data_IF_277522781088
#
_entry.id   IF_277522781088
#
_cell.length_a   1.000
_cell.length_b   1.000
_cell.length_c   1.000
_cell.angle_alpha   90.00
_cell.angle_beta   90.00
_cell.angle_gamma   90.00
#
_symmetry.space_group_name_H-M   'P 1'
#
loop_
_entity.id
_entity.type
_entity.pdbx_description
1 polymer ?
#
# COMPACT_ATOMS: atom_id res chain seq x y z
N UNK A 1 4.22 -7.02 -14.70
CA UNK A 1 5.46 -7.47 -13.52
C UNK A 1 5.29 -6.21 -13.10
N UNK A 2 5.09 -6.52 -11.79
CA UNK A 2 5.54 -5.23 -10.53
C UNK A 2 6.99 -4.58 -10.57
N UNK A 3 6.75 -2.99 -10.38
CA UNK A 3 8.03 -2.59 -10.61
C UNK A 3 8.34 -2.30 -9.03
N UNK A 4 9.43 -2.40 -8.54
CA UNK A 4 9.80 -1.98 -7.08
C UNK A 4 10.56 -0.59 -6.73
N UNK A 5 10.05 0.29 -6.82
CA UNK A 5 11.02 1.46 -5.90
C UNK A 5 11.15 1.83 -4.74
N UNK A 6 12.52 1.89 -4.38
CA UNK A 6 12.52 1.74 -2.75
C UNK A 6 12.83 3.34 -2.37
N UNK A 7 11.62 3.97 -1.66
CA UNK A 7 11.40 5.63 -1.41
C UNK A 7 10.94 5.87 -0.12
N UNK A 8 11.44 6.90 0.48
CA UNK A 8 10.97 7.72 1.94
C UNK A 8 11.99 7.19 2.84
N UNK A 9 11.28 7.29 3.94
CA UNK A 9 11.75 6.72 5.19
C UNK A 9 11.55 5.34 5.13
N UNK A 10 12.50 4.50 5.61
CA UNK A 10 13.34 3.01 6.09
C UNK A 10 13.12 2.51 4.67
N UNK A 11 12.64 3.45 3.61
CA UNK A 11 13.18 2.33 2.19
C UNK A 11 12.05 1.69 1.64
N UNK A 12 10.65 2.18 1.66
CA UNK A 12 9.34 1.28 1.39
C UNK A 12 9.47 0.81 0.22
N UNK A 13 8.93 -0.26 -0.13
CA UNK A 13 8.76 -0.57 -1.75
C UNK A 13 7.55 0.03 -1.83
N UNK A 14 7.58 1.45 -2.51
CA UNK A 14 6.56 1.98 -3.46
C UNK A 14 6.21 1.38 -4.57
N UNK A 15 5.47 0.74 -4.66
CA UNK A 15 5.12 -0.11 -5.90
C UNK A 15 4.20 0.12 -7.48
N UNK A 16 5.02 0.33 -8.52
CA UNK A 16 3.77 0.72 -9.85
C UNK A 16 3.48 -0.98 -10.35
N UNK A 17 2.08 -1.02 -10.38
CA UNK A 17 1.58 -2.10 -10.30
C UNK A 17 0.76 -1.93 -12.31
N UNK A 18 1.42 -2.00 -13.30
CA UNK A 18 0.90 -1.96 -14.49
C UNK A 18 -0.47 -2.65 -14.77
N UNK A 19 -0.89 -2.14 -15.53
CA UNK A 19 -2.56 -2.88 -15.65
C UNK A 19 -2.68 -3.25 -16.86
N UNK A 20 -3.33 -2.02 -18.25
CA UNK A 20 -3.21 -2.12 -19.37
C UNK A 20 -3.24 -1.27 -20.23
N UNK A 21 -1.95 -1.34 -21.51
CA UNK A 21 -1.50 -0.44 -22.33
C UNK A 21 -0.66 0.57 -21.37
N UNK A 22 -1.30 2.05 -21.30
CA UNK A 22 -0.15 3.11 -19.88
C UNK A 22 -0.58 2.58 -18.73
N UNK A 23 -1.93 1.92 -18.60
CA UNK A 23 -2.34 2.60 -17.22
C UNK A 23 -1.66 1.44 -15.93
N UNK A 24 -1.64 2.10 -15.39
CA UNK A 24 -1.50 1.01 -13.40
C UNK A 24 -1.95 1.72 -12.12
N UNK A 25 -1.22 1.25 -11.44
CA UNK A 25 -1.85 1.88 -9.69
C UNK A 25 -0.35 1.80 -9.09
N UNK A 26 -0.34 3.21 -7.83
CA UNK A 26 0.70 2.82 -6.98
C UNK A 26 0.35 2.74 -5.84
N UNK A 27 1.34 1.39 -5.57
CA UNK A 27 0.76 1.00 -3.92
C UNK A 27 2.14 1.97 -2.85
N UNK A 28 1.75 2.45 -2.09
CA UNK A 28 2.45 2.88 -0.87
C UNK A 28 3.62 4.03 -1.74
N UNK A 29 3.06 5.22 -1.94
CA UNK A 29 3.77 6.19 -2.57
C UNK A 29 4.47 7.18 -1.44
N UNK A 30 6.10 6.88 -1.27
CA UNK A 30 6.56 7.08 0.31
C UNK A 30 7.32 8.10 -0.12
N UNK A 31 7.66 8.08 -1.65
CA UNK A 31 8.97 9.23 -1.74
C UNK A 31 8.85 10.78 -1.19
N UNK A 32 9.72 11.41 -0.90
CA UNK A 32 9.87 12.70 0.03
C UNK A 32 10.65 13.56 0.06
N UNK A 33 10.96 14.43 -0.15
CA UNK A 33 11.80 15.85 -0.33
C UNK A 33 13.09 15.40 0.64
N UNK A 34 12.53 15.11 2.03
CA UNK A 34 13.83 14.62 3.13
C UNK A 34 14.36 13.59 3.13
N UNK A 35 14.00 12.56 2.05
CA UNK A 35 14.85 11.46 1.79
C UNK A 35 15.41 12.06 0.21
N UNK A 36 14.88 12.77 -0.38
CA UNK A 36 16.17 13.22 -1.27
C UNK A 36 15.42 12.74 -2.26
N UNK A 37 14.59 11.55 -2.51
CA UNK A 37 13.56 10.78 -3.64
C UNK A 37 12.09 11.71 -3.97
N UNK A 38 11.67 12.64 -3.64
CA UNK A 38 10.86 12.99 -4.20
C UNK A 38 10.15 13.19 -5.44
N UNK A 39 10.67 12.85 -6.37
CA UNK A 39 10.51 12.86 -7.36
C UNK A 39 10.75 11.31 -8.00
N UNK A 40 11.19 10.48 -7.41
CA UNK A 40 11.59 8.75 -7.70
C UNK A 40 10.28 8.23 -8.94
N UNK A 41 9.35 8.43 -8.01
CA UNK A 41 8.17 7.77 -8.54
C UNK A 41 7.16 8.30 -9.62
N UNK A 42 7.36 10.20 -9.78
CA UNK A 42 6.67 10.97 -10.71
C UNK A 42 7.81 10.50 -11.91
N UNK A 43 9.24 10.55 -12.33
CA UNK A 43 9.77 10.46 -12.61
C UNK A 43 9.70 9.19 -13.24
N UNK A 44 9.62 7.96 -12.68
CA UNK A 44 9.81 7.05 -13.04
C UNK A 44 8.31 6.36 -13.90
N UNK A 45 7.30 6.48 -13.05
CA UNK A 45 5.57 6.96 -14.08
C UNK A 45 6.15 7.63 -15.79
N UNK A 46 6.69 8.83 -15.50
CA UNK A 46 6.68 9.81 -16.94
C UNK A 46 7.75 9.00 -17.73
N UNK A 47 8.84 8.33 -17.53
CA UNK A 47 10.18 7.97 -18.38
C UNK A 47 9.54 6.64 -18.97
N UNK A 48 8.21 5.92 -18.25
CA UNK A 48 7.77 4.62 -18.89
C UNK A 48 6.57 5.00 -19.67
N UNK A 49 6.37 6.27 -19.80
CA UNK A 49 4.80 6.82 -20.26
C UNK A 49 3.52 6.04 -19.31
N UNK A 50 3.61 6.01 -17.97
CA UNK A 50 3.00 5.24 -17.22
C UNK A 50 1.38 6.43 -16.79
N UNK A 51 0.17 5.79 -17.07
CA UNK A 51 -0.72 6.85 -16.55
C UNK A 51 -1.52 6.42 -15.34
N UNK A 52 -1.31 6.58 -13.74
CA UNK A 52 -1.58 6.37 -13.13
C UNK A 52 -3.16 6.38 -12.59
N UNK A 53 -3.75 5.46 -12.31
CA UNK A 53 -5.32 5.08 -12.13
C UNK A 53 -6.04 5.45 -10.68
N UNK A 54 -5.14 5.10 -9.83
CA UNK A 54 -4.92 4.79 -8.48
C UNK A 54 -3.94 5.34 -7.81
N UNK A 55 -3.91 5.88 -6.18
CA UNK A 55 -2.62 5.62 -5.45
C UNK A 55 -3.59 4.59 -4.65
N UNK A 56 -3.06 3.74 -4.00
CA UNK A 56 -3.52 2.72 -3.01
C UNK A 56 -2.60 2.87 -1.55
N UNK A 57 -3.12 2.96 -0.55
CA UNK A 57 -2.23 2.53 0.26
C UNK A 57 -2.77 1.35 1.23
N UNK A 58 -1.61 0.74 1.67
CA UNK A 58 -1.92 -0.75 2.54
C UNK A 58 -2.19 -0.54 3.91
N UNK A 59 -1.66 0.75 4.51
CA UNK A 59 -2.46 1.33 5.71
C UNK A 59 -1.31 2.68 5.66
N UNK A 60 -2.02 3.43 6.72
CA UNK A 60 -1.71 4.61 7.00
C UNK A 60 -0.54 4.83 7.98
N UNK A 61 0.49 4.08 7.99
CA UNK A 61 2.12 4.59 8.36
C UNK A 61 2.53 5.56 7.95
N UNK A 62 3.12 6.51 8.67
CA UNK A 62 3.89 7.74 8.39
C UNK A 62 4.64 7.52 6.92
N UNK A 63 5.36 6.62 6.92
CA UNK A 63 6.72 6.17 6.02
C UNK A 63 5.70 5.95 4.87
N UNK A 64 4.85 5.39 4.68
CA UNK A 64 3.88 4.57 3.36
C UNK A 64 3.00 5.41 2.49
N UNK A 65 2.87 6.76 3.71
CA UNK A 65 2.27 7.85 2.96
C UNK A 65 2.74 8.80 2.83
N UNK A 66 4.27 9.47 2.98
CA UNK A 66 4.73 10.16 2.74
C UNK A 66 4.82 11.15 1.55
N UNK A 67 4.64 10.48 0.21
CA UNK A 67 4.84 11.07 -0.67
C UNK A 67 3.52 11.30 -1.68
N UNK A 68 2.50 10.91 -0.62
CA UNK A 68 1.17 11.28 -1.17
C UNK A 68 1.02 13.02 -1.56
N UNK A 69 2.06 14.09 -0.97
CA UNK A 69 1.81 15.08 -1.33
C UNK A 69 1.97 15.85 -2.80
N UNK A 70 3.40 15.39 -3.20
CA UNK A 70 3.83 15.16 -4.31
C UNK A 70 3.29 14.46 -5.19
N UNK A 71 2.71 13.22 -4.89
CA UNK A 71 1.78 12.58 -6.10
C UNK A 71 0.34 13.81 -6.27
N UNK A 72 -0.01 14.14 -5.42
CA UNK A 72 -1.33 14.56 -5.68
C UNK A 72 -0.90 16.05 -6.06
N UNK A 73 0.19 16.73 -6.00
CA UNK A 73 0.87 17.76 -7.09
C UNK A 73 0.74 17.52 -8.47
N UNK A 74 1.62 16.32 -7.98
CA UNK A 74 1.80 15.82 -9.93
C UNK A 74 0.65 15.16 -10.70
N UNK A 75 -0.13 14.79 -9.89
CA UNK A 75 -1.71 13.83 -10.43
C UNK A 75 -2.99 14.48 -9.41
N UNK A 76 -3.47 15.68 -9.50
CA UNK A 76 -4.41 15.62 -8.91
C UNK A 76 -5.38 15.27 -8.89
N UNK A 77 -6.29 14.43 -9.78
CA UNK A 77 -7.23 13.95 -10.63
C UNK A 77 -7.28 12.41 -10.02
N UNK A 78 -5.97 12.10 -9.69
CA UNK A 78 -5.67 10.38 -9.67
C UNK A 78 -5.90 9.94 -8.11
N UNK A 79 -7.25 9.43 -7.85
CA UNK A 79 -7.67 9.40 -6.10
C UNK A 79 -6.66 8.54 -5.51
N UNK A 80 -6.54 8.69 -3.93
CA UNK A 80 -5.98 7.99 -3.12
C UNK A 80 -7.33 7.05 -2.07
N UNK A 81 -6.97 6.03 -2.03
CA UNK A 81 -8.12 4.43 -1.74
C UNK A 81 -6.78 4.27 -0.57
N UNK A 82 -7.68 3.80 0.66
CA UNK A 82 -7.28 3.45 2.13
C UNK A 82 -8.47 2.71 2.88
N UNK A 83 -8.39 1.88 3.25
CA UNK A 83 -9.12 1.28 4.06
C UNK A 83 -9.84 2.32 5.60
N UNK A 84 -11.06 2.22 5.78
CA UNK A 84 -11.61 3.04 6.64
C UNK A 84 -11.22 3.24 7.83
N UNK A 85 -10.69 2.10 8.31
CA UNK A 85 -10.29 1.92 9.62
C UNK A 85 -8.77 2.71 9.79
N UNK A 86 -8.39 2.81 9.10
CA UNK A 86 -6.66 3.92 8.61
C UNK A 86 -7.11 5.16 7.61
N UNK A 87 -8.25 5.62 7.63
CA UNK A 87 -8.76 6.77 7.24
C UNK A 87 -8.04 8.06 7.51
N UNK A 88 -8.02 8.05 9.05
CA UNK A 88 -7.80 9.30 10.20
C UNK A 88 -6.63 9.75 10.11
N UNK A 89 -5.70 8.34 9.54
CA UNK A 89 -3.52 8.61 9.58
C UNK A 89 -3.73 9.39 7.99
N UNK A 90 -4.41 9.95 7.12
CA UNK A 90 -4.17 10.70 6.56
C UNK A 90 -4.97 12.07 6.68
N UNK A 91 -4.96 12.84 5.47
CA UNK A 91 -5.37 14.49 5.42
C UNK A 91 -5.18 14.99 6.75
N UNK A 92 -6.61 16.11 6.99
CA UNK A 92 -6.55 16.96 8.28
C UNK A 92 -5.51 16.60 9.43
N UNK A 93 -6.47 15.30 9.85
CA UNK A 93 -6.06 14.19 11.13
C UNK A 93 -4.99 13.61 11.25
N UNK A 94 -4.48 13.30 9.97
CA UNK A 94 -3.08 12.88 9.85
C UNK A 94 -1.56 13.32 10.18
N UNK A 95 -1.74 14.53 10.40
CA UNK A 95 -0.46 15.17 11.25
C UNK A 95 -0.57 14.72 12.68
N UNK A 96 -1.80 15.14 13.21
CA UNK A 96 -1.79 14.87 14.84
C UNK A 96 -1.99 13.69 15.07
N UNK A 97 -2.17 12.65 14.52
CA UNK A 97 -2.24 10.86 14.49
C UNK A 97 -0.92 10.74 14.04
N UNK A 98 -0.51 11.03 13.29
CA UNK A 98 1.15 10.53 12.99
C UNK A 98 2.26 11.12 13.41
N UNK A 99 1.73 12.79 14.65
CA UNK A 99 2.91 13.18 15.12
C UNK A 99 4.09 12.64 16.21
N UNK A 100 3.08 11.82 16.96
CA UNK A 100 3.44 11.17 18.28
C UNK A 100 4.51 9.77 17.46
N UNK A 101 4.04 8.98 16.60
CA UNK A 101 5.23 8.18 16.19
C UNK A 101 6.42 8.64 15.39
N UNK A 102 6.17 9.65 14.54
CA UNK A 102 7.50 10.35 13.73
C UNK A 102 8.05 11.15 15.00
N UNK A 103 7.72 11.56 15.94
CA UNK A 103 8.42 11.94 17.03
C UNK A 103 9.45 10.46 18.19
N UNK A 104 8.71 9.78 17.90
CA UNK A 104 9.41 8.44 18.96
C UNK A 104 10.52 7.57 17.70
N UNK A 105 10.20 7.93 16.26
CA UNK A 105 11.37 7.63 15.32
C UNK A 105 12.34 8.86 15.10
N UNK A 106 12.22 9.37 16.12
CA UNK A 106 13.55 10.67 15.86
C UNK A 106 13.65 11.26 14.65
N UNK A 107 12.20 10.99 13.79
CA UNK A 107 12.17 11.60 12.57
C UNK A 107 11.25 13.16 12.83
N UNK A 108 11.46 13.91 13.45
CA UNK A 108 10.74 15.22 13.72
C UNK A 108 10.84 15.98 12.39
N UNK A 109 11.87 16.20 11.27
CA UNK A 109 12.11 16.40 10.09
C UNK A 109 10.95 16.31 9.20
N UNK A 110 10.36 15.24 9.27
CA UNK A 110 9.53 14.66 8.56
C UNK A 110 7.84 15.53 8.54
N UNK A 111 7.85 15.94 9.91
CA UNK A 111 6.64 16.47 10.09
C UNK A 111 5.99 17.73 9.32
N UNK A 112 6.67 18.41 8.69
CA UNK A 112 6.13 19.45 7.22
C UNK A 112 5.51 18.66 6.19
N UNK A 113 5.78 17.25 5.75
CA UNK A 113 5.18 16.35 4.99
C UNK A 113 3.66 16.24 4.98
N UNK A 114 3.89 16.14 6.40
CA UNK A 114 2.08 15.35 7.03
C UNK A 114 1.11 16.32 7.46
N UNK A 115 1.57 17.63 7.59
CA UNK A 115 0.82 18.44 6.99
C UNK A 115 -0.22 18.92 6.49
N UNK A 116 0.42 18.34 5.05
CA UNK A 116 -0.22 18.83 3.57
C UNK A 116 -0.98 17.02 2.97
N UNK A 117 -0.93 16.10 3.83
CA UNK A 117 -1.20 14.80 3.45
C UNK A 117 -3.05 15.03 2.73
N UNK A 118 -3.17 14.56 1.93
CA UNK A 118 -4.64 14.32 1.08
C UNK A 118 -5.51 13.84 1.90
N UNK A 119 -6.72 14.38 1.54
CA UNK A 119 -8.00 13.31 1.70
C UNK A 119 -7.97 11.95 1.21
N UNK A 120 -8.58 10.76 2.03
CA UNK A 120 -9.16 9.75 1.13
C UNK A 120 -10.07 9.98 0.12
N UNK A 121 -9.63 9.65 -1.03
CA UNK A 121 -11.11 9.71 -1.92
C UNK A 121 -12.16 8.17 -2.33
N UNK A 122 -11.66 7.33 -1.65
CA UNK A 122 -12.42 6.37 -1.27
C UNK A 122 -11.84 5.24 -0.74
N UNK A 123 -12.55 4.09 -0.52
CA UNK A 123 -12.68 2.89 0.11
C UNK A 123 -11.79 1.47 0.19
N UNK A 124 -11.11 0.92 0.73
CA UNK A 124 -10.66 -0.49 0.44
C UNK A 124 -11.37 -1.52 1.10
N UNK A 125 -12.44 -1.44 0.25
CA UNK A 125 -13.05 -2.86 1.13
C UNK A 125 -13.43 -4.23 1.16
N UNK A 126 -12.88 -4.83 2.16
CA UNK A 126 -12.98 -6.50 2.43
C UNK A 126 -13.84 -7.03 1.54
N UNK A 127 -13.24 -8.11 0.37
CA UNK A 127 -14.13 -9.00 -0.48
C UNK A 127 -14.19 -8.56 -1.96
N UNK A 128 -13.96 -6.89 -1.73
CA UNK A 128 -14.26 -6.27 -3.06
C UNK A 128 -12.71 -6.36 -4.08
N UNK A 129 -13.17 -6.06 -5.10
CA UNK A 129 -11.72 -5.54 -6.23
C UNK A 129 -11.70 -3.99 -6.53
N UNK A 130 -10.53 -4.09 -6.97
CA UNK A 130 -10.19 -2.64 -7.18
C UNK A 130 -11.08 -1.81 -7.98
N UNK A 131 -11.45 -2.57 -8.84
CA UNK A 131 -12.61 -1.27 -10.15
C UNK A 131 -13.46 -1.07 -9.09
N UNK A 132 -14.45 -2.18 -8.04
CA UNK A 132 -15.46 -1.54 -7.38
C UNK A 132 -15.37 -0.38 -6.37
N UNK A 133 -13.87 -0.79 -5.76
CA UNK A 133 -13.35 0.57 -5.12
C UNK A 133 -12.98 1.22 -5.53
N UNK A 134 -12.53 1.81 -7.16
CA UNK A 134 -12.43 3.30 -7.46
C UNK A 134 -13.87 3.43 -8.07
N UNK A 135 -14.42 2.62 -8.63
CA UNK A 135 -16.12 2.73 -8.92
C UNK A 135 -16.64 4.12 -8.09
N UNK A 136 -16.75 3.75 -6.95
CA UNK A 136 -17.36 3.90 -5.48
C UNK A 136 -16.95 5.62 -5.50
N UNK A 137 -15.17 5.57 -5.25
CA UNK A 137 -14.63 6.86 -5.37
C UNK A 137 -15.03 7.62 -6.25
N UNK A 138 -15.92 7.35 -7.63
CA UNK A 138 -16.66 8.60 -8.25
C UNK A 138 -15.53 8.45 -10.11
N UNK A 139 -14.48 7.97 -9.95
CA UNK A 139 -13.16 7.79 -10.68
C UNK A 139 -13.46 6.86 -12.14
N UNK A 140 -13.55 7.08 -13.25
CA UNK A 140 -13.06 6.25 -14.25
C UNK A 140 -11.82 5.46 -14.37
N UNK A 141 -12.37 4.48 -14.69
CA UNK A 141 -10.67 3.50 -14.93
C UNK A 141 -10.10 3.44 -16.06
N UNK A 142 -9.91 4.82 -16.84
CA UNK A 142 -9.46 5.02 -18.43
C UNK A 142 -10.15 4.27 -19.32
N UNK A 143 -9.98 2.53 -19.35
CA UNK A 143 -10.17 2.04 -20.57
C UNK A 143 -10.88 0.48 -20.19
N UNK A 144 -12.17 0.27 -20.75
CA UNK A 144 -12.36 -1.16 -20.27
C UNK A 144 -11.24 -2.29 -20.47
N UNK A 145 -10.23 -2.26 -20.62
CA UNK A 145 -9.59 -3.48 -20.26
C UNK A 145 -8.67 -3.01 -19.19
N UNK A 146 -7.99 -1.69 -19.08
CA UNK A 146 -7.67 -1.70 -17.51
C UNK A 146 -8.97 -1.60 -16.38
N UNK A 147 -10.06 -1.53 -16.52
CA UNK A 147 -11.03 -2.18 -15.70
C UNK A 147 -11.03 -3.50 -15.56
N UNK A 148 -10.77 -4.77 -16.63
CA UNK A 148 -10.97 -6.05 -16.48
C UNK A 148 -9.51 -6.39 -15.67
N UNK A 149 -8.33 -5.34 -15.82
CA UNK A 149 -7.43 -5.60 -14.77
C UNK A 149 -7.46 -5.46 -13.62
N UNK A 150 -8.46 -3.94 -13.33
CA UNK A 150 -8.36 -3.93 -12.16
C UNK A 150 -9.23 -4.82 -11.45
N UNK A 151 -10.35 -5.62 -11.56
CA UNK A 151 -11.41 -6.21 -11.23
C UNK A 151 -10.42 -7.63 -10.79
N UNK A 152 -8.96 -8.37 -11.43
CA UNK A 152 -8.62 -8.95 -11.04
C UNK A 152 -8.24 -9.00 -9.63
N UNK A 153 -7.74 -7.87 -9.31
CA UNK A 153 -7.24 -7.16 -7.44
C UNK A 153 -7.85 -7.64 -6.46
N UNK A 154 -8.35 -8.45 -5.73
CA UNK A 154 -9.26 -8.44 -4.97
C UNK A 154 -8.71 -7.98 -3.38
N UNK A 155 -9.38 -6.84 -2.76
CA UNK A 155 -8.72 -6.39 -1.62
C UNK A 155 -8.87 -7.08 -0.40
N UNK A 156 -8.14 -7.69 0.47
CA UNK A 156 -8.30 -8.36 1.93
C UNK A 156 -7.74 -7.08 3.18
N UNK A 157 -8.92 -7.33 3.90
CA UNK A 157 -8.91 -6.41 5.00
C UNK A 157 -7.84 -7.64 5.98
N UNK A 158 -6.92 -7.07 6.49
CA UNK A 158 -5.62 -7.96 6.86
C UNK A 158 -5.47 -7.14 8.44
N UNK A 159 -6.18 -6.66 9.47
CA UNK A 159 -5.68 -6.24 10.36
C UNK A 159 -4.94 -6.85 11.34
N UNK A 160 -3.93 -5.76 12.05
CA UNK A 160 -2.89 -6.82 13.15
C UNK A 160 -1.44 -5.77 13.35
N UNK A 161 -0.75 -4.99 12.27
CA UNK A 161 -0.10 -4.03 12.13
C UNK A 161 -0.64 -2.75 12.22
N UNK A 162 -1.68 -2.53 11.37
CA UNK A 162 -2.61 -1.34 12.08
C UNK A 162 -4.28 -2.03 11.64
N UNK A 163 -4.78 -0.98 12.13
CA UNK A 163 -6.41 -1.62 12.33
C UNK A 163 -6.96 -1.38 10.75
N UNK A 164 -6.63 -0.57 9.83
CA UNK A 164 -7.18 -0.51 8.53
C UNK A 164 -5.87 -1.44 7.29
N UNK A 165 -4.94 -1.99 8.17
CA UNK A 165 -4.32 -2.97 6.90
C UNK A 165 -4.73 -4.22 5.98
N UNK A 166 -3.94 -3.78 4.68
CA UNK A 166 -5.04 -4.10 3.90
C UNK A 166 -4.59 -5.22 2.75
N UNK A 167 -3.95 -6.28 2.27
CA UNK A 167 -3.36 -7.19 1.52
C UNK A 167 -4.06 -6.61 -0.07
N UNK A 168 -3.40 -6.83 -1.02
CA UNK A 168 -4.70 -7.35 -2.19
C UNK A 168 -3.85 -8.47 -2.85
N UNK A 169 -4.74 -8.83 -3.74
CA UNK A 169 -4.20 -10.23 -4.00
C UNK A 169 -4.80 -10.30 -5.54
N UNK A 170 -3.89 -11.00 -6.70
CA UNK A 170 -4.59 -11.18 -7.92
C UNK A 170 -4.24 -12.92 -8.28
N UNK A 171 -5.31 -13.74 -7.91
CA UNK A 171 -5.17 -14.78 -8.29
C UNK A 171 -4.55 -14.85 -9.86
N UNK A 172 -4.73 -15.00 -10.76
CA UNK A 172 -4.79 -14.56 -12.12
C UNK A 172 -2.85 -15.01 -12.04
N UNK A 173 -2.71 -13.96 -11.88
CA UNK A 173 -1.52 -13.33 -12.07
C UNK A 173 0.09 -14.25 -10.95
N UNK A 174 -0.83 -14.40 -9.81
CA UNK A 174 -0.72 -15.13 -8.42
C UNK A 174 0.59 -14.02 -7.80
N UNK A 175 0.35 -12.90 -8.27
CA UNK A 175 1.10 -11.70 -7.30
C UNK A 175 0.20 -11.29 -5.68
N UNK A 176 0.83 -11.17 -4.52
CA UNK A 176 0.78 -10.45 -3.55
C UNK A 176 1.18 -9.13 -3.17
N UNK A 177 0.40 -8.64 -2.89
CA UNK A 177 0.78 -7.13 -2.30
C UNK A 177 0.52 -7.21 -0.68
N UNK A 178 1.53 -7.52 0.57
CA UNK A 178 1.21 -8.11 1.43
C UNK A 178 1.32 -6.71 2.37
N UNK A 179 1.54 -5.16 2.11
CA UNK A 179 1.87 -3.99 2.52
C UNK A 179 2.79 -4.74 4.01
N UNK A 180 2.72 -4.33 5.19
CA UNK A 180 3.33 -4.95 6.41
C UNK A 180 2.32 -5.92 7.14
N UNK A 181 1.81 -6.84 6.50
CA UNK A 181 1.17 -7.43 7.06
C UNK A 181 2.29 -9.10 7.34
N UNK A 182 3.11 -9.30 5.75
CA UNK A 182 3.65 -10.20 5.61
C UNK A 182 5.35 -9.89 4.63
N UNK A 183 6.14 -10.73 5.38
CA UNK A 183 7.68 -10.38 5.11
C UNK A 183 7.92 -11.39 4.88
N UNK A 184 9.37 -11.41 4.18
CA UNK A 184 10.21 -12.97 3.93
C UNK A 184 10.74 -13.28 5.56
N UNK A 185 10.49 -14.30 6.27
CA UNK A 185 10.63 -14.86 7.32
C UNK A 185 10.20 -13.70 8.33
N UNK A 186 8.80 -13.08 8.50
CA UNK A 186 8.56 -12.43 9.73
C UNK A 186 7.42 -11.39 9.16
N UNK A 187 6.62 -11.45 9.81
CA UNK A 187 5.28 -10.31 9.95
C UNK A 187 5.53 -9.17 10.52
N UNK A 188 4.44 -8.10 10.15
CA UNK A 188 4.28 -6.59 10.65
C UNK A 188 4.10 -6.40 12.09
N UNK A 189 5.06 -5.31 12.80
CA UNK A 189 4.87 -5.32 14.07
C UNK A 189 3.37 -5.07 14.51
N UNK A 190 3.22 -5.43 16.01
CA UNK A 190 1.72 -5.22 16.11
C UNK A 190 1.84 -4.46 17.62
N UNK A 191 3.00 -3.43 18.44
CA UNK A 191 3.18 -3.12 19.31
C UNK A 191 2.72 -1.50 19.29
N UNK A 192 2.74 -0.97 17.86
CA UNK A 192 2.24 0.23 17.39
C UNK A 192 0.83 0.64 18.09
N UNK A 193 0.57 1.84 17.85
CA UNK A 193 -0.86 2.61 17.68
C UNK A 193 -1.66 2.18 16.67
N UNK A 194 -2.75 0.88 17.43
CA UNK A 194 -3.61 0.80 16.75
C UNK A 194 -3.29 -1.07 16.14
N UNK A 195 -2.03 -1.95 16.53
CA UNK A 195 -1.87 -3.13 16.04
C UNK A 195 -2.61 -4.01 17.50
N UNK A 196 -2.29 -5.01 16.96
CA UNK A 196 -2.64 -6.34 18.00
C UNK A 196 -2.48 -7.69 16.99
N UNK A 197 -1.94 -8.21 18.29
CA UNK A 197 -1.05 -9.76 17.98
C UNK A 197 -2.19 -10.67 17.38
N UNK A 198 -3.52 -10.59 18.61
CA UNK A 198 -4.91 -11.56 17.95
C UNK A 198 -5.37 -11.00 16.45
N UNK A 199 -4.99 -10.15 16.25
CA UNK A 199 -5.90 -9.74 15.18
C UNK A 199 -4.83 -9.70 13.57
N UNK A 200 -3.58 -10.41 14.07
CA UNK A 200 -2.52 -10.57 13.03
C UNK A 200 -2.39 -12.10 12.86
N UNK A 201 -2.42 -12.89 13.86
CA UNK A 201 -2.68 -13.74 13.92
C UNK A 201 -3.88 -14.41 12.92
N UNK A 202 -5.00 -13.83 13.01
CA UNK A 202 -6.69 -13.83 11.98
C UNK A 202 -6.01 -13.63 10.94
N UNK A 203 -5.67 -12.38 10.86
CA UNK A 203 -4.81 -12.40 9.63
C UNK A 203 -4.35 -13.53 8.79
N UNK A 204 -2.70 -13.46 8.86
CA UNK A 204 -2.03 -14.84 8.23
C UNK A 204 -3.10 -15.82 8.51
N UNK A 205 -4.01 -16.39 9.61
CA UNK A 205 -4.80 -17.41 8.83
C UNK A 205 -5.84 -17.36 7.41
N UNK A 206 -6.67 -16.18 7.60
CA UNK A 206 -6.83 -15.72 6.17
C UNK A 206 -6.65 -16.00 5.21
N UNK A 207 -5.13 -15.14 5.13
CA UNK A 207 -3.73 -15.29 3.76
C UNK A 207 -4.17 -16.71 3.50
N UNK A 208 -3.38 -17.37 4.43
CA UNK A 208 -3.34 -18.77 4.59
C UNK A 208 -4.59 -19.79 3.64
N UNK A 209 -5.40 -19.03 3.98
CA UNK A 209 -6.63 -19.73 3.41
C UNK A 209 -6.97 -19.55 2.16
N UNK A 210 -6.70 -18.38 1.72
CA UNK A 210 -7.30 -17.68 0.37
C UNK A 210 -6.22 -17.58 -0.52
N UNK A 211 -4.99 -16.84 -0.33
CA UNK A 211 -3.96 -17.04 -1.13
C UNK A 211 -3.37 -18.05 -1.20
N UNK A 212 -3.15 -18.41 -2.98
CA UNK A 212 -2.00 -19.64 -3.23
C UNK A 212 -0.56 -19.72 -2.30
N UNK A 213 -0.15 -20.81 -2.20
CA UNK A 213 1.42 -20.86 -1.46
C UNK A 213 2.43 -20.41 -3.01
N UNK A 214 2.29 -20.83 -4.08
CA UNK A 214 2.88 -20.45 -4.97
C UNK A 214 2.58 -18.56 -5.64
N UNK A 215 2.07 -17.96 -4.73
CA UNK A 215 1.54 -16.61 -5.03
C UNK A 215 3.64 -15.90 -4.56
N UNK A 216 3.59 -15.11 -5.59
CA UNK A 216 4.72 -14.13 -5.49
C UNK A 216 4.65 -13.06 -4.26
N UNK A 217 5.06 -12.63 -3.29
CA UNK A 217 4.76 -11.63 -2.56
C UNK A 217 5.55 -10.23 -2.87
N UNK A 218 4.83 -9.44 -2.27
CA UNK A 218 5.34 -7.84 -2.73
C UNK A 218 4.81 -7.21 -1.28
N UNK A 219 6.26 -7.39 -0.42
CA UNK A 219 6.24 -6.21 1.16
C UNK A 219 5.95 -5.17 0.76
N UNK A 220 5.89 -4.41 2.12
CA UNK A 220 6.31 -3.02 2.23
C UNK A 220 7.63 -2.58 2.31
N UNK A 221 8.25 -3.56 2.73
CA UNK A 221 9.69 -3.01 3.28
C UNK A 221 10.46 -4.54 2.50
N UNK A 222 11.77 -4.60 2.39
CA UNK A 222 12.83 -5.69 2.26
C UNK A 222 12.56 -6.29 1.06
N UNK A 223 13.22 -7.14 1.22
CA UNK A 223 12.64 -8.37 -0.20
C UNK A 223 11.36 -8.31 -0.67
N UNK A 224 11.26 -8.65 -2.14
CA UNK A 224 10.04 -8.23 -2.90
C UNK A 224 10.32 -10.05 -3.96
N UNK A 225 9.40 -10.92 -4.01
CA UNK A 225 9.33 -11.47 -5.25
C UNK A 225 9.26 -12.87 -4.30
N UNK A 226 8.96 -13.18 -3.34
CA UNK A 226 8.85 -14.69 -2.81
C UNK A 226 7.72 -15.47 -2.62
N UNK A 227 7.78 -16.53 -3.05
CA UNK A 227 6.89 -17.49 -2.85
C UNK A 227 6.20 -17.47 -1.51
N UNK A 228 5.02 -17.03 -1.12
CA UNK A 228 4.05 -17.14 -0.48
C UNK A 228 4.38 -18.33 0.92
N UNK A 229 4.51 -19.26 0.23
CA UNK A 229 5.25 -20.86 0.90
C UNK A 229 6.20 -21.00 1.97
N UNK A 230 7.34 -19.73 1.45
CA UNK A 230 8.73 -19.68 2.21
C UNK A 230 8.41 -18.89 3.68
N UNK A 231 7.39 -18.29 3.61
CA UNK A 231 6.68 -17.80 4.70
C UNK A 231 5.89 -18.22 5.32
N UNK A 232 4.87 -19.23 5.47
CA UNK A 232 4.46 -20.52 6.18
C UNK A 232 5.32 -21.03 6.83
N UNK A 233 6.29 -21.77 5.87
CA UNK A 233 7.39 -23.17 6.22
C UNK A 233 8.23 -22.72 7.16
N UNK A 234 8.68 -20.84 7.09
CA UNK A 234 9.30 -20.16 8.38
C UNK A 234 8.33 -20.40 9.45
N UNK A 235 7.13 -19.68 9.61
CA UNK A 235 6.26 -20.16 10.29
C UNK A 235 6.13 -21.22 11.43
N UNK A 236 6.27 -22.52 10.63
CA UNK A 236 5.92 -23.63 10.93
C UNK A 236 7.03 -24.05 12.10
N UNK A 237 8.10 -23.72 12.17
CA UNK A 237 9.19 -23.80 12.98
C UNK A 237 9.25 -23.62 14.54
N UNK A 238 8.12 -22.51 14.55
CA UNK A 238 7.67 -21.91 15.85
C UNK A 238 6.11 -22.38 16.55
#
# INVERSE_FOLDING_TARGET
MISVIHTGPYGVNTLIVPLSGPYDFVVDPACCSQCGDERAVTSFLKNNSYIPLAFILTHGHYDHVAGLPVMKEAYPEVPVLIHEKDRERIGKSGFDFQSADIAAAGLSSLAEVYKNLPESDGNLTDGSNLYDCLKESGVNAGNAEAEEALKKWSVLWTPGHTMGSVCLYNEESEEFISGDTVFYGAWGRTDLAGGSDSLMADSLKKIYRTVKDSALVYPGHDYCGFELKEFFTFLSRF
#
